data_IF_063333764845
#
_entry.id   IF_063333764845
#
_cell.length_a   1.000
_cell.length_b   1.000
_cell.length_c   1.000
_cell.angle_alpha   90.00
_cell.angle_beta   90.00
_cell.angle_gamma   90.00
#
_symmetry.space_group_name_H-M   'P 1'
#
loop_
_entity.id
_entity.type
_entity.pdbx_description
1 polymer ?
#
# COMPACT_ATOMS: atom_id res chain seq x y z
N UNK A 1 6.04 2.03 1.63
CA UNK A 1 4.92 1.87 3.06
C UNK A 1 5.70 2.03 4.26
N UNK A 2 6.56 1.72 4.29
CA UNK A 2 7.60 1.71 6.03
C UNK A 2 7.42 3.77 6.17
N UNK A 3 8.09 4.22 5.14
CA UNK A 3 7.58 5.90 5.51
C UNK A 3 6.13 6.10 5.86
N UNK A 4 5.22 5.75 4.63
CA UNK A 4 3.95 6.09 5.14
C UNK A 4 3.35 5.25 6.91
N UNK A 5 3.53 4.28 7.14
CA UNK A 5 3.44 3.97 8.60
C UNK A 5 4.33 4.84 9.70
N UNK A 6 4.99 5.26 9.28
CA UNK A 6 6.21 5.69 10.42
C UNK A 6 5.58 7.21 10.46
N UNK A 7 5.17 7.59 9.20
CA UNK A 7 4.28 9.13 8.85
C UNK A 7 3.04 9.17 9.53
N UNK A 8 2.31 7.80 9.48
CA UNK A 8 0.87 7.76 10.83
C UNK A 8 1.28 7.68 12.13
N UNK A 9 2.48 7.23 12.77
CA UNK A 9 2.84 7.39 13.65
C UNK A 9 3.22 8.88 14.14
N UNK A 10 4.30 9.13 13.30
CA UNK A 10 4.16 10.84 14.00
C UNK A 10 3.10 11.89 14.44
N UNK A 11 2.07 11.72 13.58
CA UNK A 11 0.91 12.48 13.44
C UNK A 11 -0.10 12.03 14.93
N UNK A 12 0.12 11.01 15.38
CA UNK A 12 0.10 10.50 17.14
C UNK A 12 0.85 11.56 17.75
N UNK A 13 1.73 11.51 17.73
CA UNK A 13 2.97 12.42 18.93
C UNK A 13 2.11 13.74 18.56
N UNK A 14 2.36 14.48 17.74
CA UNK A 14 1.52 15.67 17.59
C UNK A 14 -0.02 15.73 18.26
N UNK A 15 -0.64 14.85 18.80
CA UNK A 15 -1.74 15.09 19.99
C UNK A 15 -1.65 15.92 20.97
N UNK A 16 0.06 15.59 21.57
CA UNK A 16 0.10 15.21 23.10
C UNK A 16 0.79 17.07 22.71
N UNK A 17 1.40 18.00 22.59
CA UNK A 17 1.16 19.16 22.24
C UNK A 17 -0.22 20.24 21.96
N UNK A 18 -0.82 19.52 21.50
CA UNK A 18 -2.29 20.11 20.62
C UNK A 18 -3.33 19.95 22.74
N UNK A 19 -3.14 19.32 23.47
CA UNK A 19 -3.38 18.52 24.32
C UNK A 19 -3.03 19.89 25.61
N UNK A 20 -1.85 19.47 25.86
CA UNK A 20 -1.08 20.25 26.71
C UNK A 20 -0.95 21.42 26.95
N UNK A 21 -0.33 22.08 25.25
CA UNK A 21 0.26 23.25 25.33
C UNK A 21 -0.91 24.18 24.24
N UNK A 22 -1.43 23.79 23.50
CA UNK A 22 -2.65 24.37 22.53
C UNK A 22 -3.81 25.20 23.32
N UNK A 23 -4.20 23.77 24.32
CA UNK A 23 -5.44 24.41 24.85
C UNK A 23 -5.46 25.41 25.94
N UNK A 24 -4.68 24.82 27.02
CA UNK A 24 -4.19 25.36 28.23
C UNK A 24 -3.86 26.72 28.06
N UNK A 25 -2.71 27.43 27.35
CA UNK A 25 -1.88 28.76 27.29
C UNK A 25 -1.79 29.67 26.15
N UNK A 26 -2.47 28.65 24.82
CA UNK A 26 -2.87 29.68 23.37
C UNK A 26 -1.08 29.86 22.80
N UNK A 27 -0.02 29.77 23.67
CA UNK A 27 1.27 29.92 23.10
C UNK A 27 1.93 28.55 22.43
N UNK A 28 2.34 29.12 21.19
CA UNK A 28 3.13 28.10 20.09
C UNK A 28 1.98 27.16 19.04
N UNK A 29 0.83 27.81 18.77
CA UNK A 29 -0.48 27.53 18.32
C UNK A 29 0.24 27.60 16.70
N UNK A 30 0.94 28.77 16.54
CA UNK A 30 1.43 28.52 14.93
C UNK A 30 2.26 27.66 14.69
N UNK A 31 3.19 27.29 15.36
CA UNK A 31 4.57 25.80 15.00
C UNK A 31 4.01 24.75 14.95
N UNK A 32 2.54 24.63 16.18
CA UNK A 32 2.28 23.00 16.39
C UNK A 32 1.12 23.07 14.84
N UNK A 33 0.44 24.11 14.37
CA UNK A 33 -0.32 23.58 13.18
C UNK A 33 0.61 23.55 12.10
N UNK A 34 1.56 24.41 12.15
CA UNK A 34 2.60 24.36 10.83
C UNK A 34 3.13 23.17 11.02
N UNK A 35 3.56 22.67 11.96
CA UNK A 35 4.26 20.92 11.95
C UNK A 35 3.00 19.98 11.71
N UNK A 36 2.19 20.44 11.74
CA UNK A 36 0.72 19.51 11.59
C UNK A 36 0.33 19.13 10.15
N UNK A 37 0.57 20.45 9.27
CA UNK A 37 0.68 20.66 8.01
C UNK A 37 1.68 19.74 7.54
N UNK A 38 3.10 20.07 7.79
CA UNK A 38 3.60 20.11 7.18
C UNK A 38 4.17 17.81 6.81
N UNK A 39 3.62 17.60 8.30
CA UNK A 39 3.80 16.34 8.35
C UNK A 39 2.72 15.75 7.93
N UNK A 40 1.46 16.37 7.08
CA UNK A 40 0.26 15.91 6.97
C UNK A 40 0.68 15.75 5.65
N UNK A 41 1.15 16.94 4.82
CA UNK A 41 1.86 16.80 3.58
C UNK A 41 2.50 15.76 2.95
N UNK A 42 3.81 15.34 3.78
CA UNK A 42 4.77 14.52 3.46
C UNK A 42 3.69 13.22 3.85
N UNK A 43 3.24 12.79 4.50
CA UNK A 43 2.05 11.73 4.38
C UNK A 43 1.73 11.09 3.75
N UNK A 44 0.61 12.39 2.87
CA UNK A 44 0.27 12.78 1.70
C UNK A 44 0.86 11.41 0.66
N UNK A 45 2.39 12.82 0.27
CA UNK A 45 3.30 12.15 -0.39
C UNK A 45 3.50 11.18 -0.82
N UNK A 46 4.27 10.59 0.55
CA UNK A 46 4.26 9.00 0.76
C UNK A 46 3.36 7.94 0.75
N UNK A 47 2.42 8.56 0.90
CA UNK A 47 1.06 7.72 0.72
C UNK A 47 1.17 7.53 -1.09
N UNK A 48 1.13 8.52 -1.60
CA UNK A 48 1.25 8.48 -3.72
C UNK A 48 2.18 7.76 -4.12
N UNK A 49 3.08 8.26 -3.65
CA UNK A 49 4.75 7.01 -3.79
C UNK A 49 3.98 5.46 -3.49
N UNK A 50 3.74 5.12 -2.56
CA UNK A 50 3.30 3.69 -2.10
C UNK A 50 2.51 3.29 -3.30
N UNK A 51 1.52 3.98 -3.39
CA UNK A 51 0.22 3.39 -4.26
C UNK A 51 0.97 3.49 -5.70
N UNK A 52 1.65 4.82 -6.93
CA UNK A 52 1.89 4.58 -7.24
C UNK A 52 3.01 3.05 -7.78
N UNK A 53 4.24 2.76 -6.88
CA UNK A 53 4.82 1.83 -6.91
C UNK A 53 4.41 0.64 -6.82
N UNK A 54 3.42 0.59 -6.38
CA UNK A 54 2.50 -1.04 -5.91
C UNK A 54 1.73 -1.53 -7.44
N UNK A 55 1.08 -0.15 -8.03
CA UNK A 55 0.69 -0.69 -9.38
C UNK A 55 1.55 -0.44 -10.06
N UNK A 56 2.55 0.05 -10.65
CA UNK A 56 3.31 -0.08 -11.39
C UNK A 56 4.31 -1.84 -11.47
N UNK A 57 4.34 -2.17 -10.27
CA UNK A 57 4.68 -3.55 -9.99
C UNK A 57 4.01 -4.57 -10.19
N UNK A 58 2.35 -4.27 -10.03
CA UNK A 58 1.49 -5.07 -10.82
C UNK A 58 1.31 -5.13 -11.96
N UNK A 59 1.30 -4.15 -12.75
CA UNK A 59 1.46 -3.90 -13.96
C UNK A 59 2.81 -4.37 -14.85
N UNK A 60 3.45 -4.49 -14.25
CA UNK A 60 4.54 -5.34 -14.49
C UNK A 60 4.46 -6.93 -14.47
N UNK A 61 3.76 -7.55 -13.49
CA UNK A 61 3.92 -8.68 -13.53
C UNK A 61 2.90 -9.30 -13.63
N UNK A 62 1.49 -8.49 -14.61
CA UNK A 62 0.63 -8.87 -15.58
C UNK A 62 1.47 -8.84 -16.87
N UNK A 63 1.91 -7.95 -17.12
CA UNK A 63 2.82 -8.13 -18.54
C UNK A 63 3.49 -9.04 -18.79
N UNK A 64 4.11 -9.63 -17.37
CA UNK A 64 5.27 -10.71 -17.39
C UNK A 64 5.10 -12.55 -17.55
N UNK A 65 3.52 -12.04 -16.34
CA UNK A 65 2.92 -13.36 -16.59
C UNK A 65 2.26 -13.52 -18.38
N UNK A 66 1.40 -12.53 -18.84
CA UNK A 66 0.62 -12.28 -20.11
C UNK A 66 1.51 -12.83 -20.94
N UNK A 67 2.87 -12.39 -21.14
CA UNK A 67 3.61 -13.00 -22.15
C UNK A 67 4.18 -14.55 -22.13
N UNK A 68 4.33 -14.69 -20.95
CA UNK A 68 4.83 -15.92 -20.41
C UNK A 68 3.85 -17.12 -20.71
N UNK A 69 1.95 -16.79 -20.38
CA UNK A 69 1.20 -17.86 -20.93
C UNK A 69 1.02 -17.92 -21.71
N UNK A 70 0.99 -16.42 -22.75
CA UNK A 70 0.74 -16.71 -24.31
C UNK A 70 2.04 -17.26 -25.10
N UNK A 71 3.10 -16.98 -24.80
CA UNK A 71 3.74 -17.99 -25.23
C UNK A 71 4.12 -19.73 -24.69
N UNK A 72 3.76 -20.39 -24.34
CA UNK A 72 3.41 -21.21 -23.37
C UNK A 72 2.50 -21.68 -24.11
N UNK A 73 1.33 -21.02 -24.50
CA UNK A 73 -0.12 -21.64 -24.90
C UNK A 73 -0.29 -21.70 -26.32
N UNK A 74 1.01 -20.93 -27.07
CA UNK A 74 1.11 -21.17 -28.54
C UNK A 74 2.39 -22.23 -28.67
N UNK A 75 2.78 -22.57 -27.84
CA UNK A 75 3.84 -24.03 -28.39
C UNK A 75 3.33 -25.06 -28.02
N UNK A 76 1.76 -25.10 -27.82
CA UNK A 76 0.83 -26.61 -27.11
C UNK A 76 0.86 -26.94 -28.57
N UNK A 77 0.40 -28.26 -28.63
CA UNK A 77 0.11 -29.75 -29.78
C UNK A 77 -1.46 -29.18 -29.88
N UNK A 78 -1.65 -29.47 -31.09
CA UNK A 78 -3.41 -29.23 -31.70
C UNK A 78 -4.28 -29.99 -30.85
N UNK A 79 -3.77 -31.12 -29.85
CA UNK A 79 -4.33 -31.90 -29.37
C UNK A 79 -4.91 -31.53 -28.31
N UNK A 80 -4.10 -30.36 -27.61
CA UNK A 80 -4.28 -29.62 -26.30
C UNK A 80 -5.61 -28.66 -26.67
N UNK A 81 -5.66 -27.75 -27.98
CA UNK A 81 -6.41 -27.29 -28.32
C UNK A 81 -7.88 -27.93 -28.83
N UNK A 82 -7.68 -29.11 -29.15
CA UNK A 82 -9.33 -30.17 -29.31
C UNK A 82 -9.84 -30.37 -28.02
N UNK A 83 -8.50 -30.34 -27.02
CA UNK A 83 -9.94 -30.50 -25.52
C UNK A 83 -10.28 -29.23 -24.95
N UNK A 84 -9.51 -28.06 -25.16
CA UNK A 84 -9.56 -26.77 -24.38
C UNK A 84 -10.60 -25.36 -25.56
N UNK A 85 -11.13 -25.00 -24.81
CA UNK A 85 -11.93 -23.78 -26.07
C UNK A 85 -10.67 -22.45 -25.65
N UNK A 86 -10.47 -22.07 -26.89
CA UNK A 86 -9.42 -20.64 -27.04
C UNK A 86 -10.09 -19.59 -26.00
N UNK A 87 -11.98 -19.62 -26.02
CA UNK A 87 -12.57 -18.88 -24.94
C UNK A 87 -12.02 -18.67 -23.35
N UNK A 88 -11.90 -20.28 -22.90
CA UNK A 88 -11.15 -20.60 -21.37
C UNK A 88 -10.07 -20.34 -21.22
N UNK A 89 -9.04 -20.43 -22.41
CA UNK A 89 -7.52 -20.20 -22.58
C UNK A 89 -7.74 -18.33 -22.61
N UNK A 90 -8.24 -17.84 -23.01
CA UNK A 90 -8.22 -15.92 -22.79
C UNK A 90 -8.79 -15.44 -21.73
N UNK A 91 -10.15 -16.14 -20.80
CA UNK A 91 -10.27 -15.89 -19.79
C UNK A 91 -9.13 -16.07 -18.66
N UNK A 92 -8.35 -17.17 -18.91
CA UNK A 92 -7.17 -17.03 -17.82
C UNK A 92 -6.31 -16.38 -17.67
N UNK A 93 -6.19 -15.82 -19.54
CA UNK A 93 -4.91 -14.71 -19.46
C UNK A 93 -5.37 -13.61 -19.02
N UNK A 94 -7.00 -13.33 -19.23
CA UNK A 94 -7.10 -12.02 -18.91
C UNK A 94 -7.84 -11.65 -17.34
N UNK A 95 -8.66 -12.68 -16.96
CA UNK A 95 -9.07 -12.75 -15.33
C UNK A 95 -8.03 -13.25 -14.07
N UNK A 96 -7.50 -14.17 -14.76
CA UNK A 96 -6.94 -14.89 -13.64
C UNK A 96 -5.72 -14.46 -12.99
N UNK A 97 -5.06 -13.64 -14.34
CA UNK A 97 -4.15 -12.88 -13.96
C UNK A 97 -3.74 -11.13 -13.74
N UNK A 98 -5.06 -11.18 -14.18
CA UNK A 98 -5.87 -10.01 -13.08
C UNK A 98 -5.77 -10.15 -11.89
N UNK A 99 -6.64 -11.21 -11.29
CA UNK A 99 -6.91 -11.62 -10.21
C UNK A 99 -5.52 -11.63 -9.58
N UNK A 100 -4.21 -12.22 -10.14
CA UNK A 100 -3.21 -13.08 -9.33
C UNK A 100 -2.55 -11.38 -9.15
N UNK A 101 -2.83 -10.56 -9.85
CA UNK A 101 -2.35 -8.88 -9.84
C UNK A 101 -2.64 -8.39 -8.77
N UNK A 102 -4.27 -7.80 -8.46
CA UNK A 102 -4.67 -7.47 -7.51
C UNK A 102 -4.33 -8.05 -6.04
N UNK A 103 -4.62 -9.47 -5.71
CA UNK A 103 -3.76 -9.73 -4.61
C UNK A 103 -2.28 -9.72 -4.31
N UNK A 104 -1.33 -9.50 -5.35
CA UNK A 104 0.22 -9.32 -5.24
C UNK A 104 0.25 -7.36 -4.72
N UNK A 105 -0.74 -7.15 -5.83
CA UNK A 105 -0.24 -5.26 -5.75
C UNK A 105 -1.47 -4.57 -4.70
N UNK A 106 -2.00 -5.25 -4.47
CA UNK A 106 -3.04 -4.50 -3.64
C UNK A 106 -3.19 -5.19 -2.25
N UNK A 107 -3.64 -6.63 -2.16
CA UNK A 107 -3.80 -7.45 -0.95
C UNK A 107 -3.01 -7.44 -0.12
N UNK A 108 -1.87 -7.87 -0.79
CA UNK A 108 -0.29 -8.09 0.15
C UNK A 108 -0.21 -6.85 0.75
N UNK A 109 0.22 -5.74 -0.30
CA UNK A 109 0.22 -4.34 0.04
C UNK A 109 -0.15 -3.97 1.11
N UNK A 110 -1.60 -3.91 1.01
CA UNK A 110 -2.29 -3.44 2.07
C UNK A 110 -2.47 -3.66 3.53
N UNK A 111 -2.03 -5.32 3.54
CA UNK A 111 -1.88 -6.00 4.68
C UNK A 111 -0.52 -5.77 5.23
N UNK A 112 0.54 -5.68 4.77
CA UNK A 112 1.68 -5.49 5.35
C UNK A 112 1.51 -3.85 5.50
N UNK A 113 1.44 -3.14 4.82
CA UNK A 113 1.09 -1.56 5.35
C UNK A 113 0.30 -1.38 6.62
N UNK A 114 -0.67 -1.94 6.77
CA UNK A 114 -1.74 -2.52 8.31
C UNK A 114 -0.85 -2.48 8.97
N UNK A 115 -0.39 -3.97 8.67
CA UNK A 115 0.48 -4.93 9.85
C UNK A 115 1.59 -3.52 10.87
N UNK A 116 2.59 -2.86 9.43
CA UNK A 116 3.54 -1.83 10.38
C UNK A 116 2.92 -0.82 11.05
N UNK A 117 1.37 -0.50 10.46
CA UNK A 117 1.01 0.61 10.94
C UNK A 117 0.82 0.26 12.40
N UNK A 118 -0.24 -1.04 12.57
CA UNK A 118 -0.72 -1.44 13.98
C UNK A 118 0.48 -1.38 14.94
N UNK A 119 2.05 -1.73 14.62
CA UNK A 119 3.11 -1.88 15.39
C UNK A 119 3.66 -0.77 15.91
N UNK A 120 3.19 0.21 14.77
CA UNK A 120 3.69 1.73 14.88
C UNK A 120 2.90 2.04 16.17
N UNK A 121 1.72 2.25 15.81
CA UNK A 121 0.41 2.80 16.98
C UNK A 121 0.70 1.86 18.14
N UNK A 122 1.13 0.22 18.11
CA UNK A 122 0.91 -0.06 19.83
C UNK A 122 2.66 0.60 20.40
N UNK A 123 3.47 0.49 19.71
CA UNK A 123 5.17 0.91 20.33
C UNK A 123 5.05 2.67 20.73
N UNK A 124 3.72 3.40 19.91
CA UNK A 124 2.88 4.91 20.17
C UNK A 124 2.77 4.84 21.62
N UNK A 125 1.69 3.93 21.92
CA UNK A 125 0.43 3.93 23.30
C UNK A 125 1.53 3.18 24.44
N UNK A 126 2.13 2.09 24.05
CA UNK A 126 3.50 1.80 24.87
C UNK A 126 3.92 3.10 25.70
N UNK A 127 4.64 3.85 24.67
CA UNK A 127 5.65 5.09 24.82
C UNK A 127 5.19 6.04 25.88
N UNK A 128 3.68 6.11 25.14
CA UNK A 128 3.00 6.76 26.27
C UNK A 128 2.22 6.53 27.38
N UNK A 129 2.01 5.40 27.86
CA UNK A 129 1.82 4.84 29.09
C UNK A 129 2.68 5.09 30.17
N UNK A 130 4.16 4.50 29.99
CA UNK A 130 5.10 4.60 30.30
C UNK A 130 6.33 6.13 30.50
N UNK A 131 5.62 7.04 30.19
CA UNK A 131 6.33 8.64 30.08
C UNK A 131 5.32 9.05 30.70
#
# INVERSE_FOLDING_TARGET
MVFYAAASGGLAYLFKPIFDQVLPNQTGFTWVVSAIIGFSVFKGIAAYFSVYLMTDVGQRLVRDLRSQLFGHILSQSAGFFARRTTGGLMSRITNDISRIQQVVAETIGDLLREAVTLLAYAGLLLYYDIG
#
